data_IF_202087636962
#
_entry.id   IF_202087636962
#
_cell.length_a   1.000
_cell.length_b   1.000
_cell.length_c   1.000
_cell.angle_alpha   90.00
_cell.angle_beta   90.00
_cell.angle_gamma   90.00
#
_symmetry.space_group_name_H-M   'P 1'
#
loop_
_entity.id
_entity.type
_entity.pdbx_description
1 polymer ?
#
# COMPACT_ATOMS: atom_id res chain seq x y z
N UNK A 1 -27.93 -17.94 8.29
CA UNK A 1 -27.03 -18.95 9.07
C UNK A 1 -25.84 -17.93 9.22
N UNK A 2 -24.55 -17.66 7.59
CA UNK A 2 -23.47 -17.70 7.77
C UNK A 2 -23.36 -16.13 8.40
N UNK A 3 -24.35 -14.85 8.25
CA UNK A 3 -24.39 -13.52 8.50
C UNK A 3 -24.74 -13.52 9.78
N UNK A 4 -25.62 -14.34 10.38
CA UNK A 4 -25.98 -14.25 12.03
C UNK A 4 -24.87 -14.50 12.90
N UNK A 5 -23.59 -15.56 12.32
CA UNK A 5 -22.99 -16.59 13.26
C UNK A 5 -21.68 -15.12 13.16
N UNK A 6 -21.37 -14.79 11.86
CA UNK A 6 -20.47 -13.60 11.43
C UNK A 6 -20.71 -12.32 12.49
N UNK A 7 -21.98 -11.54 12.03
CA UNK A 7 -21.68 -10.74 13.00
C UNK A 7 -21.62 -10.54 14.26
N UNK A 8 -22.27 -11.46 14.85
CA UNK A 8 -21.96 -12.09 15.91
C UNK A 8 -20.89 -12.00 16.27
N UNK A 9 -19.97 -13.17 16.06
CA UNK A 9 -18.78 -13.39 16.47
C UNK A 9 -17.22 -11.96 16.11
N UNK A 10 -17.46 -11.39 15.02
CA UNK A 10 -16.70 -10.81 14.12
C UNK A 10 -16.98 -10.03 13.16
N UNK A 11 -17.98 -8.91 13.87
CA UNK A 11 -18.88 -7.75 13.38
C UNK A 11 -18.28 -7.10 13.09
N UNK A 12 -16.86 -6.61 12.98
CA UNK A 12 -15.68 -5.42 12.18
C UNK A 12 -15.41 -5.81 11.28
N UNK A 13 -15.16 -6.98 11.07
CA UNK A 13 -14.49 -8.10 9.86
C UNK A 13 -16.29 -8.56 8.59
N UNK A 14 -16.96 -8.71 9.41
CA UNK A 14 -17.90 -8.68 8.81
C UNK A 14 -18.69 -7.35 8.19
N UNK A 15 -18.53 -6.21 8.38
CA UNK A 15 -19.11 -5.32 8.26
C UNK A 15 -17.82 -4.22 6.79
N UNK A 16 -16.41 -5.49 6.70
CA UNK A 16 -15.74 -5.20 5.60
C UNK A 16 -14.78 -4.12 5.94
N UNK A 17 -14.18 -4.68 7.80
CA UNK A 17 -12.93 -3.82 8.96
C UNK A 17 -12.83 -2.63 8.13
N UNK A 18 -13.46 -1.37 8.17
CA UNK A 18 -13.70 0.06 7.97
C UNK A 18 -12.83 0.47 8.89
N UNK A 19 -12.16 1.52 8.53
CA UNK A 19 -11.29 2.47 9.33
C UNK A 19 -12.08 3.72 9.23
N UNK A 20 -12.16 4.26 10.65
CA UNK A 20 -13.09 5.19 10.72
C UNK A 20 -12.32 6.14 11.84
N UNK A 21 -12.68 7.93 11.54
CA UNK A 21 -11.47 8.88 12.00
C UNK A 21 -12.79 10.09 12.12
N UNK A 22 -12.41 10.59 13.19
CA UNK A 22 -13.47 11.34 13.77
C UNK A 22 -14.86 11.00 13.60
N UNK A 23 -15.40 9.94 13.41
CA UNK A 23 -16.81 9.47 12.97
C UNK A 23 -17.06 9.45 11.68
N UNK A 24 -15.76 9.66 10.55
CA UNK A 24 -16.13 9.16 9.24
C UNK A 24 -15.44 8.23 8.68
N UNK A 25 -15.87 7.12 8.08
CA UNK A 25 -15.59 6.02 6.90
C UNK A 25 -14.29 6.80 6.52
N UNK A 26 -12.76 6.83 6.81
CA UNK A 26 -12.13 6.94 6.02
C UNK A 26 -11.78 5.87 4.68
N UNK A 27 -11.91 4.82 4.92
CA UNK A 27 -11.45 3.75 4.39
C UNK A 27 -11.66 1.91 4.99
N UNK A 28 -11.27 1.25 4.16
CA UNK A 28 -11.15 -0.38 4.94
C UNK A 28 -9.57 -0.41 5.25
N UNK A 29 -9.27 -1.41 5.75
CA UNK A 29 -7.64 -2.28 6.19
C UNK A 29 -7.99 -3.22 4.74
N UNK A 30 -8.73 -3.20 4.48
CA UNK A 30 -8.33 -4.22 3.16
C UNK A 30 -8.16 -3.77 1.81
N UNK A 31 -8.54 -2.07 1.88
CA UNK A 31 -8.71 -2.17 0.31
C UNK A 31 -7.81 -0.81 0.25
N UNK A 32 -6.69 -1.12 -0.84
CA UNK A 32 -5.41 0.12 -1.14
C UNK A 32 -6.48 1.32 -1.84
N UNK A 33 -5.74 2.78 -1.91
CA UNK A 33 -6.06 3.72 -1.75
C UNK A 33 -5.07 4.51 -2.85
N UNK A 34 -5.31 5.66 -3.58
CA UNK A 34 -4.40 5.93 -4.62
C UNK A 34 -4.31 7.06 -3.35
N UNK A 35 -2.73 6.75 -3.24
CA UNK A 35 -1.88 8.32 -2.77
C UNK A 35 -0.89 8.53 -3.53
N UNK A 36 -0.60 10.10 -3.68
CA UNK A 36 -0.03 10.73 -4.34
C UNK A 36 0.74 11.83 -4.25
N UNK A 37 0.45 12.08 -2.83
CA UNK A 37 1.16 13.60 -2.29
C UNK A 37 2.83 12.90 -1.56
N UNK A 38 3.66 14.03 -1.38
CA UNK A 38 5.13 13.84 -1.13
C UNK A 38 5.42 13.19 1.06
N UNK A 39 4.04 13.47 1.44
CA UNK A 39 3.77 13.28 3.05
C UNK A 39 3.61 11.85 2.81
N UNK A 40 2.78 11.36 1.81
CA UNK A 40 2.14 10.25 2.37
C UNK A 40 3.59 8.82 1.69
N UNK A 41 3.07 7.75 2.22
CA UNK A 41 3.94 6.37 1.49
C UNK A 41 2.61 6.14 0.44
N UNK A 42 3.09 5.70 -0.82
CA UNK A 42 2.70 5.19 -1.84
C UNK A 42 2.70 3.73 -2.27
N UNK A 43 1.45 3.17 -2.61
CA UNK A 43 1.64 1.86 -2.56
C UNK A 43 1.81 1.40 -4.06
N UNK A 44 1.14 0.41 -4.50
CA UNK A 44 1.80 -0.42 -5.58
C UNK A 44 0.96 -0.07 -6.71
N UNK A 45 1.56 -0.19 -8.01
CA UNK A 45 0.56 0.29 -9.14
C UNK A 45 -0.53 -0.34 -9.12
N UNK A 46 -1.86 0.38 -9.47
CA UNK A 46 -3.21 -0.44 -9.64
C UNK A 46 -3.35 -0.29 -11.24
N UNK A 47 -4.56 -1.36 -11.70
CA UNK A 47 -4.65 -1.60 -13.02
C UNK A 47 -6.43 -1.43 -12.67
N UNK A 48 -7.31 -1.05 -11.12
CA UNK A 48 -8.30 -1.52 -11.26
C UNK A 48 -8.98 0.08 -11.46
N UNK A 49 -9.84 0.24 -12.50
CA UNK A 49 -10.63 1.14 -13.18
C UNK A 49 -9.62 2.62 -13.20
N UNK A 50 -9.65 3.27 -12.81
CA UNK A 50 -8.88 4.73 -12.68
C UNK A 50 -8.20 4.77 -11.43
N UNK A 51 -7.59 3.47 -10.97
CA UNK A 51 -6.57 3.51 -9.90
C UNK A 51 -7.42 3.18 -8.78
N UNK A 52 -7.44 1.55 -8.59
CA UNK A 52 -7.62 1.12 -7.22
C UNK A 52 -9.28 1.53 -7.05
N UNK A 53 -9.72 1.26 -7.88
CA UNK A 53 -11.53 1.88 -7.89
C UNK A 53 -11.99 0.07 -7.69
N UNK A 54 -12.77 0.27 -6.52
CA UNK A 54 -13.43 -1.14 -6.29
C UNK A 54 -14.59 -1.39 -6.71
N UNK A 55 -15.13 -0.97 -8.04
CA UNK A 55 -16.23 -1.00 -9.19
C UNK A 55 -15.22 -1.81 -10.27
N UNK A 56 -14.14 -1.40 -10.68
CA UNK A 56 -13.45 -1.69 -11.31
C UNK A 56 -12.15 -2.79 -11.33
N UNK A 57 -12.28 -3.78 -9.86
CA UNK A 57 -11.18 -4.51 -9.76
C UNK A 57 -11.09 -5.22 -10.54
N UNK A 58 -9.82 -5.04 -10.78
CA UNK A 58 -8.59 -5.83 -12.16
C UNK A 58 -7.48 -6.07 -11.69
N UNK A 59 -6.77 -7.25 -12.23
CA UNK A 59 -5.15 -6.90 -12.72
C UNK A 59 -4.74 -6.50 -14.08
N UNK A 60 -3.68 -6.24 -14.03
CA UNK A 60 -3.27 -5.62 -15.93
C UNK A 60 -3.27 -6.97 -16.88
N UNK A 61 -3.30 -8.31 -16.00
CA UNK A 61 -3.01 -8.88 -17.45
C UNK A 61 -2.31 -9.20 -18.25
N UNK A 62 -1.27 -8.68 -18.15
CA UNK A 62 -0.17 -8.29 -19.11
C UNK A 62 0.94 -9.43 -19.20
N UNK A 63 0.96 -9.95 -19.83
CA UNK A 63 2.23 -11.48 -20.52
C UNK A 63 3.53 -10.98 -20.19
N UNK A 64 4.40 -12.03 -19.58
CA UNK A 64 5.33 -11.44 -19.83
C UNK A 64 6.42 -11.32 -20.70
N UNK A 65 5.85 -11.86 -22.08
CA UNK A 65 6.17 -11.40 -23.16
C UNK A 65 6.11 -10.33 -24.12
N UNK A 66 4.67 -9.82 -23.09
CA UNK A 66 4.29 -8.49 -24.14
C UNK A 66 5.52 -6.95 -23.95
N UNK A 67 5.23 -6.17 -24.58
CA UNK A 67 6.64 -4.83 -24.55
C UNK A 67 6.02 -4.14 -23.98
N UNK A 68 4.69 -3.76 -23.61
CA UNK A 68 3.99 -3.01 -22.72
C UNK A 68 4.12 -2.93 -21.18
N UNK A 69 4.62 -4.51 -20.88
CA UNK A 69 4.85 -4.61 -19.58
C UNK A 69 6.16 -4.11 -19.01
N UNK A 70 7.26 -4.42 -19.90
CA UNK A 70 8.20 -3.35 -19.87
C UNK A 70 8.59 -1.86 -19.62
N UNK A 71 7.55 -1.52 -21.02
CA UNK A 71 7.33 0.23 -21.13
C UNK A 71 6.95 0.93 -19.76
N UNK A 72 5.61 -0.06 -19.06
CA UNK A 72 5.07 0.56 -18.01
C UNK A 72 6.04 0.38 -16.73
N UNK A 73 6.56 -0.60 -16.64
CA UNK A 73 7.85 -1.31 -15.87
C UNK A 73 8.81 -0.03 -15.36
N UNK A 74 9.67 0.42 -16.87
CA UNK A 74 10.51 1.38 -16.88
C UNK A 74 10.00 2.67 -16.84
N UNK A 75 8.45 3.07 -17.14
CA UNK A 75 8.18 4.47 -16.91
C UNK A 75 7.82 4.71 -15.27
N UNK A 76 7.28 3.42 -14.20
CA UNK A 76 6.99 3.57 -13.07
C UNK A 76 8.75 3.68 -12.48
N UNK A 77 10.06 2.93 -13.19
CA UNK A 77 11.22 2.81 -12.26
C UNK A 77 11.40 4.18 -12.31
N UNK A 78 11.71 5.12 -13.32
CA UNK A 78 11.71 6.31 -13.70
C UNK A 78 11.32 6.82 -12.66
N UNK A 79 10.01 7.67 -12.39
CA UNK A 79 9.41 7.97 -12.02
C UNK A 79 9.63 7.98 -10.06
N UNK A 80 9.88 6.53 -9.93
CA UNK A 80 9.91 6.37 -8.54
C UNK A 80 11.62 6.76 -8.10
N UNK A 81 12.29 6.55 -8.96
CA UNK A 81 13.70 6.62 -8.79
C UNK A 81 14.21 8.52 -8.45
N UNK A 82 13.20 8.82 -9.91
CA UNK A 82 12.88 10.68 -9.77
C UNK A 82 12.42 11.18 -8.20
N UNK A 83 11.14 10.77 -7.43
CA UNK A 83 10.87 10.52 -6.31
C UNK A 83 11.17 10.56 -5.24
N UNK A 84 12.25 9.53 -5.42
CA UNK A 84 12.73 9.20 -4.07
C UNK A 84 14.51 9.09 -4.00
N UNK A 85 14.95 9.77 -5.28
CA UNK A 85 16.03 10.05 -5.37
C UNK A 85 17.24 8.93 -5.62
N UNK A 86 16.98 7.86 -5.74
CA UNK A 86 17.23 6.30 -6.03
C UNK A 86 17.46 5.92 -7.58
N UNK A 87 18.81 4.97 -7.08
CA UNK A 87 18.93 4.18 -8.62
C UNK A 87 17.82 3.40 -8.97
N UNK A 88 17.39 2.86 -10.00
CA UNK A 88 16.42 2.06 -10.25
C UNK A 88 17.01 0.87 -9.76
N UNK A 89 17.87 0.23 -9.98
CA UNK A 89 18.62 -0.74 -9.32
C UNK A 89 17.97 -1.03 -8.11
N UNK A 90 17.85 0.02 -7.25
CA UNK A 90 17.28 0.04 -5.85
C UNK A 90 16.03 -0.48 -5.84
N UNK A 91 15.54 -0.32 -6.21
CA UNK A 91 13.88 -0.22 -6.20
C UNK A 91 12.70 -1.69 -6.45
N UNK A 92 12.22 -1.62 -5.31
CA UNK A 92 11.67 -3.27 -5.16
C UNK A 92 10.92 -4.01 -6.29
N UNK A 93 10.72 -5.12 -6.46
CA UNK A 93 9.96 -5.43 -8.04
C UNK A 93 8.44 -5.00 -7.10
N UNK A 94 7.68 -4.91 -5.89
CA UNK A 94 6.65 -4.69 -5.49
C UNK A 94 6.00 -3.56 -5.59
N UNK A 95 6.91 -2.51 -6.24
CA UNK A 95 6.91 -1.27 -6.11
C UNK A 95 6.54 -0.89 -8.09
N UNK A 96 6.97 -2.08 -8.53
CA UNK A 96 6.98 -1.80 -9.88
C UNK A 96 6.09 -2.66 -11.10
N UNK A 97 5.88 -3.37 -10.32
CA UNK A 97 4.48 -4.80 -10.46
C UNK A 97 2.95 -4.13 -10.15
N UNK A 98 2.45 -4.16 -10.89
CA UNK A 98 0.80 -4.18 -10.63
C UNK A 98 0.22 -5.52 -9.61
N UNK A 99 -0.99 -5.17 -8.71
CA UNK A 99 -1.86 -6.09 -8.09
C UNK A 99 -2.12 -6.93 -8.84
N UNK A 100 -2.62 -8.00 -8.43
CA UNK A 100 -3.46 -9.26 -9.77
C UNK A 100 -5.17 -8.73 -9.08
N UNK A 101 -5.43 -8.30 -7.87
CA UNK A 101 -6.49 -7.34 -7.83
C UNK A 101 -6.74 -5.95 -8.24
N UNK A 102 -5.94 -5.33 -8.56
CA UNK A 102 -5.57 -4.03 -8.32
C UNK A 102 -6.25 -2.64 -7.35
N UNK A 103 -6.45 -3.60 -5.92
CA UNK A 103 -7.12 -3.32 -4.87
C UNK A 103 -5.79 -3.66 -3.55
N UNK A 104 -4.49 -3.85 -3.24
CA UNK A 104 -3.39 -4.30 -2.51
C UNK A 104 -3.41 -3.60 -1.49
N UNK A 105 -3.57 -3.56 -0.31
CA UNK A 105 -3.62 -2.28 0.34
C UNK A 105 -2.09 -2.55 1.31
N UNK A 106 -1.51 -3.52 1.20
CA UNK A 106 0.33 -3.89 1.24
C UNK A 106 1.13 -3.61 0.31
N UNK A 107 2.61 -3.13 1.05
CA UNK A 107 3.79 -2.84 0.20
C UNK A 107 4.77 -3.53 1.01
N UNK A 108 5.71 -4.30 0.48
CA UNK A 108 6.86 -4.74 1.24
C UNK A 108 7.43 -3.97 2.00
N UNK A 109 8.27 -4.15 2.94
CA UNK A 109 8.93 -3.26 4.30
C UNK A 109 9.88 -3.04 3.22
N UNK A 110 10.95 -3.32 2.28
CA UNK A 110 11.50 -2.80 1.52
C UNK A 110 11.36 -1.54 0.52
N UNK A 111 10.22 -1.69 0.30
CA UNK A 111 9.24 -1.01 -0.60
C UNK A 111 8.78 0.23 0.44
N UNK A 112 8.50 -0.01 1.58
CA UNK A 112 8.41 1.05 2.86
C UNK A 112 9.68 1.71 2.83
N UNK A 113 11.06 1.00 3.19
CA UNK A 113 11.85 1.53 3.20
C UNK A 113 12.58 2.31 2.47
N UNK A 114 12.34 2.57 1.06
CA UNK A 114 12.65 3.14 0.09
C UNK A 114 11.93 4.67 0.33
N UNK A 115 10.52 4.47 0.98
CA UNK A 115 10.12 5.90 0.61
C UNK A 115 10.49 6.44 2.23
N UNK A 116 10.88 6.25 3.05
CA UNK A 116 11.15 7.34 4.56
C UNK A 116 11.98 7.90 4.68
N UNK A 117 12.50 8.26 3.53
CA UNK A 117 14.01 9.19 3.46
C UNK A 117 12.96 10.91 3.06
N UNK A 118 12.43 10.34 1.73
CA UNK A 118 11.07 11.34 1.62
C UNK A 118 9.81 11.79 2.65
N UNK A 119 9.25 10.96 3.05
CA UNK A 119 8.25 11.33 3.81
C UNK A 119 8.83 11.87 5.18
N UNK A 120 9.84 11.65 5.83
CA UNK A 120 10.79 11.98 7.11
C UNK A 120 10.70 13.44 6.62
N UNK A 121 11.27 14.05 5.96
CA UNK A 121 11.71 15.37 5.35
C UNK A 121 10.34 15.98 4.70
N UNK A 122 9.63 15.46 4.12
CA UNK A 122 8.27 16.18 3.95
C UNK A 122 7.17 16.71 4.98
N UNK A 123 7.65 15.71 5.82
CA UNK A 123 6.80 15.88 7.43
C UNK A 123 7.72 16.30 8.37
N UNK A 124 8.68 16.72 8.34
CA UNK A 124 9.44 17.73 9.21
C UNK A 124 9.90 16.15 10.32
N UNK A 125 9.90 15.02 10.21
CA UNK A 125 10.29 14.02 11.18
C UNK A 125 11.44 13.61 11.11
N UNK A 126 11.86 12.04 12.59
CA UNK A 126 13.24 12.11 12.31
C UNK A 126 12.74 10.66 11.60
N UNK A 127 13.97 10.59 10.85
CA UNK A 127 13.34 9.29 10.10
C UNK A 127 13.55 7.62 10.93
N UNK A 128 14.40 7.72 11.88
CA UNK A 128 13.83 6.52 12.81
C UNK A 128 12.82 6.59 13.90
N UNK A 129 12.03 7.59 13.96
CA UNK A 129 10.62 7.78 13.95
C UNK A 129 9.57 6.91 12.93
N UNK A 130 9.64 7.34 11.51
CA UNK A 130 9.27 6.70 10.17
C UNK A 130 9.49 5.52 10.34
N UNK A 131 10.64 4.59 10.71
CA UNK A 131 10.96 3.58 10.28
C UNK A 131 10.22 3.11 11.59
N UNK A 132 9.72 3.41 12.80
CA UNK A 132 9.44 2.33 13.89
C UNK A 132 8.06 2.48 13.26
N UNK A 133 7.05 3.48 12.52
CA UNK A 133 6.16 3.58 12.49
C UNK A 133 6.06 2.45 11.49
N UNK A 134 6.66 2.48 10.22
CA UNK A 134 6.66 1.27 9.44
C UNK A 134 6.74 -0.27 10.16
N UNK A 135 7.65 -0.66 11.17
CA UNK A 135 7.69 -1.55 11.41
C UNK A 135 6.61 -2.07 12.28
N UNK A 136 5.92 -0.82 12.72
CA UNK A 136 4.48 -0.92 14.05
C UNK A 136 3.23 -1.00 12.48
N UNK A 137 3.21 -1.37 11.64
CA UNK A 137 2.39 -1.41 10.55
C UNK A 137 3.18 -2.67 9.86
N UNK A 138 3.70 -2.86 9.97
CA UNK A 138 4.16 -4.53 9.09
C UNK A 138 3.23 -5.54 9.78
N UNK A 139 2.26 -6.20 9.15
CA UNK A 139 1.71 -7.38 9.22
C UNK A 139 2.52 -8.53 8.71
N UNK A 140 2.80 -9.56 9.24
CA UNK A 140 3.21 -10.81 9.31
C UNK A 140 2.39 -11.97 9.07
N UNK A 141 2.23 -12.84 8.22
CA UNK A 141 0.86 -14.41 8.13
C UNK A 141 1.08 -15.02 9.57
N UNK A 142 0.21 -15.78 9.67
CA UNK A 142 -0.21 -16.45 10.96
C UNK A 142 1.30 -17.32 11.26
N UNK A 143 2.00 -17.65 12.13
CA UNK A 143 2.72 -18.82 12.14
C UNK A 143 3.85 -18.40 11.43
N UNK A 144 4.19 -16.89 10.55
CA UNK A 144 5.50 -16.56 9.84
C UNK A 144 5.08 -17.35 8.26
N UNK A 145 3.77 -17.43 8.81
CA UNK A 145 3.68 -18.10 6.68
C UNK A 145 3.09 -17.11 6.14
N UNK A 146 3.72 -16.41 5.12
CA UNK A 146 3.40 -15.68 3.76
C UNK A 146 4.80 -14.48 3.89
N UNK A 147 4.07 -13.75 3.09
CA UNK A 147 5.56 -12.92 3.01
C UNK A 147 4.80 -11.32 3.65
N UNK A 148 5.67 -11.01 4.52
CA UNK A 148 5.64 -9.58 5.14
C UNK A 148 5.02 -8.29 4.31
N UNK A 149 4.26 -7.44 4.65
CA UNK A 149 3.66 -6.73 4.12
C UNK A 149 3.56 -5.49 5.07
N UNK A 150 3.08 -4.23 4.20
CA UNK A 150 3.11 -2.83 5.34
C UNK A 150 1.90 -2.70 4.69
N UNK A 151 0.56 -2.39 5.53
CA UNK A 151 -0.77 -1.74 5.16
C UNK A 151 -0.94 0.05 5.06
N UNK A 152 -0.40 0.27 3.66
CA UNK A 152 -0.19 1.56 3.45
C UNK A 152 -1.53 2.40 3.97
N UNK A 153 -2.40 2.52 4.26
CA UNK A 153 -4.11 3.00 4.72
C UNK A 153 -3.68 3.68 6.12
N UNK A 154 -3.42 2.27 7.19
CA UNK A 154 -2.72 2.02 8.43
C UNK A 154 -1.78 2.79 8.48
N UNK A 155 -0.64 2.65 7.74
CA UNK A 155 0.63 3.22 8.17
C UNK A 155 0.42 5.06 7.73
N UNK A 156 -0.32 5.68 7.01
CA UNK A 156 -0.43 6.88 6.95
C UNK A 156 -1.34 7.69 7.46
N UNK A 157 -2.48 6.93 8.00
CA UNK A 157 -3.09 7.12 8.94
C UNK A 157 -2.34 7.31 10.39
N UNK A 158 -1.58 6.30 10.71
CA UNK A 158 -0.80 6.87 11.95
C UNK A 158 0.62 8.09 12.06
N UNK A 159 0.84 8.23 10.52
CA UNK A 159 1.87 9.35 10.70
C UNK A 159 0.88 10.60 10.87
N UNK A 160 -0.42 10.75 10.25
CA UNK A 160 -1.51 11.30 10.50
C UNK A 160 -1.45 11.91 11.70
N UNK A 161 -1.62 10.83 12.72
CA UNK A 161 -1.80 10.99 14.43
C UNK A 161 -0.28 11.43 15.23
N UNK A 162 0.46 11.13 14.28
CA UNK A 162 2.35 11.30 14.94
C UNK A 162 2.53 12.43 14.57
N UNK A 163 1.67 13.70 14.45
CA UNK A 163 1.87 14.82 14.12
C UNK A 163 2.33 16.19 15.16
#
# INVERSE_FOLDING_TARGET
MTTLAAGSLFPRQANGSLIEQGGKVVGSALVGQTFTGDTYFIGRPSAAGTGYDPMGASGSNLAVSNPALRERAQASAKEIAAREGVAASQIPVDLLTASGAGLDPHISPAGAELQVARVARARGLDAAQVRALVAANTETGALGLGQPGVNVLRLNLALDAAR
#
